data_IF_035389267048
#
_entry.id   IF_035389267048
#
_cell.length_a   1.000
_cell.length_b   1.000
_cell.length_c   1.000
_cell.angle_alpha   90.00
_cell.angle_beta   90.00
_cell.angle_gamma   90.00
#
_symmetry.space_group_name_H-M   'P 1'
#
loop_
_entity.id
_entity.type
_entity.pdbx_description
1 polymer ?
#
# COMPACT_ATOMS: atom_id res chain seq x y z
N UNK A 1 56.51 48.90 52.95
CA UNK A 1 56.05 47.62 54.02
C UNK A 1 54.55 47.85 54.13
N UNK A 2 54.36 46.52 53.85
CA UNK A 2 53.12 45.82 54.49
C UNK A 2 51.75 46.23 55.09
N UNK A 3 50.68 45.55 54.63
CA UNK A 3 49.39 44.69 54.68
C UNK A 3 48.57 45.06 55.42
N UNK A 4 47.40 43.51 54.56
CA UNK A 4 46.18 43.69 55.12
C UNK A 4 45.17 44.53 54.09
N UNK A 5 44.44 43.34 53.44
CA UNK A 5 43.61 42.29 53.82
C UNK A 5 41.84 42.77 54.62
N UNK A 6 41.07 42.56 53.56
CA UNK A 6 39.77 41.94 54.18
C UNK A 6 39.07 41.58 53.14
N UNK A 7 38.20 40.26 52.74
CA UNK A 7 37.79 39.44 52.28
C UNK A 7 36.06 40.23 52.44
N UNK A 8 35.14 40.00 51.87
CA UNK A 8 34.69 38.97 50.77
C UNK A 8 33.68 39.25 49.63
N UNK A 9 33.02 38.60 49.25
CA UNK A 9 31.54 38.18 48.94
C UNK A 9 30.59 39.17 47.64
N UNK A 10 30.01 38.49 46.71
CA UNK A 10 29.41 38.88 45.90
C UNK A 10 30.33 39.13 44.59
N UNK A 11 30.20 38.46 43.70
CA UNK A 11 29.26 38.00 42.72
C UNK A 11 29.54 36.84 42.10
N UNK A 12 28.77 35.56 42.94
CA UNK A 12 29.10 34.29 41.89
C UNK A 12 27.36 34.72 41.27
N UNK A 13 27.23 34.86 40.25
CA UNK A 13 25.91 34.85 39.84
C UNK A 13 26.10 35.51 38.12
N UNK A 14 26.61 34.46 37.46
CA UNK A 14 26.82 34.43 35.99
C UNK A 14 27.58 33.36 35.40
N UNK A 15 27.48 32.16 36.43
CA UNK A 15 27.91 31.23 35.59
C UNK A 15 26.68 29.79 35.33
N UNK A 16 25.37 29.98 35.44
CA UNK A 16 24.71 29.21 35.73
C UNK A 16 23.78 28.96 34.76
N UNK A 17 24.03 29.32 33.53
CA UNK A 17 22.80 29.54 32.27
C UNK A 17 23.86 28.91 31.07
N UNK A 18 24.32 28.25 31.50
CA UNK A 18 25.12 27.72 30.07
C UNK A 18 24.64 25.74 29.87
N UNK A 19 24.23 25.32 30.88
CA UNK A 19 23.74 23.73 30.60
C UNK A 19 22.61 23.48 31.09
N UNK A 20 21.57 23.65 29.72
CA UNK A 20 20.47 23.09 29.10
C UNK A 20 20.70 23.15 27.61
N UNK A 21 21.58 22.90 27.11
CA UNK A 21 21.59 22.49 25.30
C UNK A 21 22.22 21.24 25.39
N UNK A 22 22.10 19.80 26.10
CA UNK A 22 22.17 18.76 25.58
C UNK A 22 20.88 18.48 24.54
N UNK A 23 21.28 18.31 23.98
CA UNK A 23 20.32 16.98 22.79
C UNK A 23 18.50 16.37 23.31
N UNK A 24 17.73 17.67 22.89
CA UNK A 24 16.81 17.03 22.18
C UNK A 24 17.21 16.65 21.37
N UNK A 25 17.89 15.49 20.78
CA UNK A 25 17.96 14.12 19.53
C UNK A 25 16.36 14.15 19.07
N UNK A 26 15.71 14.77 18.40
CA UNK A 26 14.27 14.41 17.85
C UNK A 26 14.61 12.32 17.60
N UNK A 27 14.40 12.15 19.07
CA UNK A 27 13.78 10.39 19.16
C UNK A 27 12.87 10.12 17.77
N UNK A 28 14.02 9.24 17.13
CA UNK A 28 13.67 8.53 15.75
C UNK A 28 12.03 8.21 16.30
N UNK A 29 11.38 9.18 15.66
CA UNK A 29 9.94 8.88 14.75
C UNK A 29 10.38 7.75 13.85
N UNK A 30 9.93 6.26 14.34
CA UNK A 30 9.11 5.19 13.71
C UNK A 30 8.61 6.10 12.64
N UNK A 31 9.14 6.64 11.32
CA UNK A 31 8.46 7.62 10.84
C UNK A 31 8.01 6.15 9.53
N UNK A 32 7.18 5.81 9.87
CA UNK A 32 5.44 4.62 8.52
C UNK A 32 6.09 6.04 7.48
N UNK A 33 6.91 5.99 6.51
CA UNK A 33 7.09 6.27 5.09
C UNK A 33 5.39 6.05 4.67
N UNK A 34 5.15 7.19 4.19
CA UNK A 34 3.66 7.12 3.23
C UNK A 34 3.77 7.05 2.09
N UNK A 35 3.62 6.37 1.11
CA UNK A 35 4.16 5.97 -0.33
C UNK A 35 2.83 6.12 -1.26
N UNK A 36 2.86 6.60 -2.32
CA UNK A 36 1.87 6.62 -3.16
C UNK A 36 1.71 4.94 -3.96
N UNK A 37 0.89 4.67 -3.96
CA UNK A 37 0.26 3.30 -4.26
C UNK A 37 -0.98 3.44 -5.68
N UNK A 38 -0.42 2.41 -6.70
CA UNK A 38 -1.73 2.45 -7.85
C UNK A 38 -1.99 1.18 -8.08
N UNK A 39 -2.96 0.74 -8.31
CA UNK A 39 -3.68 -0.97 -8.10
C UNK A 39 -4.59 -0.95 -9.36
N UNK A 40 -4.26 -1.88 -9.54
CA UNK A 40 -4.67 -2.51 -11.32
C UNK A 40 -4.72 -4.07 -11.43
N UNK A 41 -5.79 -3.95 -11.82
CA UNK A 41 -7.26 -3.37 -12.26
C UNK A 41 -7.65 -2.87 -10.58
N UNK A 42 -8.06 -1.15 -11.19
CA UNK A 42 -8.89 -0.93 -9.63
C UNK A 42 -10.30 -1.27 -9.94
N UNK A 43 -10.73 -1.95 -10.65
CA UNK A 43 -12.22 -3.07 -10.57
C UNK A 43 -12.13 -4.34 -10.82
N UNK A 44 -12.28 -5.16 -9.70
CA UNK A 44 -12.59 -6.59 -9.45
C UNK A 44 -13.96 -6.55 -9.62
N UNK A 45 -14.57 -7.74 -10.85
CA UNK A 45 -15.82 -8.40 -11.12
C UNK A 45 -15.87 -9.71 -10.32
N UNK A 46 -16.40 -9.86 -9.80
CA UNK A 46 -17.20 -11.20 -8.77
C UNK A 46 -17.89 -11.63 -9.99
N UNK A 47 -18.24 -12.80 -10.75
CA UNK A 47 -19.45 -13.75 -11.49
C UNK A 47 -20.13 -14.47 -10.32
N UNK A 48 -21.41 -14.00 -10.08
CA UNK A 48 -22.60 -14.78 -9.31
C UNK A 48 -22.73 -16.02 -9.36
N UNK A 49 -22.90 -16.21 -10.73
CA UNK A 49 -22.90 -17.77 -11.33
C UNK A 49 -22.73 -18.63 -11.78
N UNK A 50 -21.39 -18.73 -11.75
CA UNK A 50 -20.20 -19.35 -11.41
C UNK A 50 -19.60 -19.81 -10.61
N UNK A 51 -20.28 -21.30 -9.83
CA UNK A 51 -19.48 -22.07 -9.41
C UNK A 51 -17.85 -22.23 -10.54
N UNK A 52 -16.94 -21.44 -10.27
CA UNK A 52 -16.24 -21.35 -11.08
C UNK A 52 -15.21 -22.84 -11.36
N UNK A 53 -15.53 -23.60 -12.41
CA UNK A 53 -14.97 -25.15 -11.98
C UNK A 53 -14.19 -24.95 -13.21
N UNK A 54 -14.37 -24.03 -14.73
CA UNK A 54 -13.84 -24.30 -15.64
C UNK A 54 -13.41 -23.76 -16.50
N UNK A 55 -13.39 -22.22 -16.18
CA UNK A 55 -13.67 -20.86 -17.41
C UNK A 55 -13.50 -19.43 -16.82
N UNK A 56 -13.36 -19.45 -15.45
CA UNK A 56 -13.42 -18.43 -14.80
C UNK A 56 -11.29 -18.24 -14.64
N UNK A 57 -11.27 -17.12 -16.03
CA UNK A 57 -9.67 -16.60 -15.90
C UNK A 57 -9.23 -16.05 -14.58
N UNK A 58 -9.63 -16.73 -13.44
CA UNK A 58 -8.91 -16.09 -12.26
C UNK A 58 -7.61 -16.08 -11.90
N UNK A 59 -6.40 -16.32 -12.80
CA UNK A 59 -5.24 -16.69 -12.83
C UNK A 59 -4.50 -15.18 -13.21
N UNK A 60 -5.55 -14.48 -13.25
CA UNK A 60 -4.89 -12.73 -13.61
C UNK A 60 -4.52 -12.12 -11.74
N UNK A 61 -3.64 -11.52 -11.93
CA UNK A 61 -3.09 -10.86 -10.46
C UNK A 61 -3.23 -9.59 -10.39
N UNK A 62 -3.82 -9.01 -9.24
CA UNK A 62 -3.91 -7.94 -8.63
C UNK A 62 -2.37 -6.87 -9.16
N UNK A 63 -2.07 -6.05 -9.74
CA UNK A 63 -0.93 -5.44 -9.80
C UNK A 63 -0.60 -3.95 -9.12
N UNK A 64 0.13 -3.80 -7.57
CA UNK A 64 0.28 -3.06 -6.68
C UNK A 64 1.77 -2.28 -7.30
N UNK A 65 1.29 -0.89 -7.68
CA UNK A 65 3.15 -0.11 -7.67
C UNK A 65 3.02 0.70 -6.68
N UNK A 66 4.40 1.00 -6.29
CA UNK A 66 4.20 1.62 -5.14
C UNK A 66 5.40 2.80 -5.60
N UNK A 67 5.58 3.84 -4.77
CA UNK A 67 6.26 4.91 -5.24
C UNK A 67 7.76 5.12 -3.95
N UNK A 68 8.27 3.66 -4.43
CA UNK A 68 9.23 3.18 -3.43
C UNK A 68 10.42 2.18 -4.41
N UNK A 69 11.00 2.66 -3.91
CA UNK A 69 12.32 2.72 -5.17
C UNK A 69 12.51 0.59 -4.68
N UNK A 70 12.89 -0.06 -5.69
CA UNK A 70 12.59 -1.13 -5.57
C UNK A 70 14.33 -1.91 -4.77
N UNK A 71 14.85 -1.34 -5.08
CA UNK A 71 16.30 -1.42 -4.52
C UNK A 71 16.11 -1.18 -3.23
N UNK A 72 15.69 -0.21 -2.13
CA UNK A 72 15.39 -0.05 -0.73
C UNK A 72 14.54 -0.87 -0.29
N UNK A 73 13.97 -1.52 -1.00
CA UNK A 73 12.51 -2.49 -0.74
C UNK A 73 13.35 -4.00 -0.66
N UNK A 74 13.72 -4.22 -1.43
CA UNK A 74 14.14 -5.72 -2.06
C UNK A 74 15.91 -5.43 -2.09
N UNK A 75 16.73 -6.85 -1.81
CA UNK A 75 17.72 -7.14 -1.94
C UNK A 75 18.41 -7.28 -3.43
N UNK A 76 18.99 -7.04 -4.14
CA UNK A 76 19.66 -7.74 -4.63
C UNK A 76 19.36 -9.61 -5.04
N UNK A 77 18.43 -9.67 -6.12
CA UNK A 77 18.25 -11.26 -6.12
C UNK A 77 16.66 -11.67 -5.85
N UNK A 78 16.70 -10.88 -5.16
CA UNK A 78 14.83 -11.00 -5.44
C UNK A 78 14.25 -11.91 -4.47
N UNK A 79 15.05 -12.33 -3.20
CA UNK A 79 14.59 -13.33 -2.57
C UNK A 79 14.27 -13.16 -0.89
N UNK A 80 14.10 -12.05 -0.74
CA UNK A 80 13.88 -11.60 0.29
C UNK A 80 12.77 -10.08 0.52
N UNK A 81 12.05 -9.78 -0.81
CA UNK A 81 11.48 -8.82 -0.81
C UNK A 81 10.10 -9.38 -0.53
N UNK A 82 9.64 -8.95 1.13
CA UNK A 82 8.03 -9.99 1.95
C UNK A 82 7.27 -8.12 1.66
N UNK A 83 6.36 -7.92 1.12
CA UNK A 83 5.14 -7.41 1.26
C UNK A 83 3.50 -7.87 1.44
N UNK A 84 3.05 -6.85 2.27
CA UNK A 84 1.63 -7.90 2.93
C UNK A 84 0.87 -6.29 1.79
N UNK A 85 -0.51 -6.55 1.31
CA UNK A 85 -1.87 -6.35 0.75
C UNK A 85 -2.82 -6.68 1.69
N UNK A 86 -3.20 -5.16 2.91
CA UNK A 86 -3.90 -5.62 3.63
C UNK A 86 -5.49 -5.01 3.70
N UNK A 87 -6.23 -5.52 3.91
CA UNK A 87 -7.68 -4.79 4.08
C UNK A 87 -8.36 -5.10 5.51
N UNK A 88 -8.60 -3.96 6.63
CA UNK A 88 -8.73 -4.27 7.47
C UNK A 88 -7.27 -4.31 8.50
N UNK A 89 -7.59 -6.02 8.97
CA UNK A 89 -7.07 -7.04 10.10
C UNK A 89 -6.31 -8.18 9.21
N UNK A 90 -7.09 -8.14 8.04
CA UNK A 90 -6.87 -9.37 6.76
C UNK A 90 -5.62 -8.28 5.99
N UNK A 91 -4.39 -9.92 6.20
CA UNK A 91 -3.07 -9.39 4.91
C UNK A 91 -2.34 -10.26 4.32
N UNK A 92 -3.17 -10.25 2.78
CA UNK A 92 -2.12 -10.91 1.88
C UNK A 92 -0.25 -10.78 1.87
N UNK A 93 0.25 -11.84 2.06
CA UNK A 93 1.98 -11.61 1.64
C UNK A 93 1.77 -11.99 0.54
N UNK A 94 2.54 -11.07 -0.40
CA UNK A 94 3.35 -11.58 -1.75
C UNK A 94 4.79 -10.91 -1.61
N UNK A 95 5.86 -11.70 -2.49
CA UNK A 95 6.77 -11.76 -3.16
C UNK A 95 7.03 -10.58 -4.19
N UNK A 96 7.47 -9.65 -3.83
CA UNK A 96 7.20 -8.75 -4.59
C UNK A 96 8.37 -8.95 -5.58
N UNK A 97 7.95 -8.83 -7.19
CA UNK A 97 8.31 -9.80 -8.76
C UNK A 97 9.35 -8.39 -9.08
N UNK A 98 9.18 -7.38 -9.10
CA UNK A 98 9.81 -6.51 -10.44
C UNK A 98 9.66 -4.99 -10.20
N UNK A 99 10.80 -4.46 -10.88
CA UNK A 99 11.03 -3.27 -10.97
C UNK A 99 10.12 -2.43 -11.87
N UNK A 100 9.13 -1.40 -12.27
CA UNK A 100 9.17 -0.81 -12.70
C UNK A 100 10.04 0.20 -14.16
N UNK A 101 9.53 0.85 -14.94
CA UNK A 101 10.53 1.24 -16.01
C UNK A 101 11.01 2.41 -15.34
N UNK A 102 10.78 2.74 -14.19
CA UNK A 102 11.47 3.95 -13.09
C UNK A 102 12.26 3.46 -12.22
N UNK A 103 12.56 2.06 -12.11
CA UNK A 103 12.63 0.91 -10.41
C UNK A 103 12.27 0.86 -9.56
N UNK A 104 11.01 1.51 -9.73
CA UNK A 104 10.05 1.24 -8.45
C UNK A 104 9.75 0.30 -8.59
N UNK A 105 8.97 -0.28 -7.03
CA UNK A 105 8.55 -1.43 -6.66
C UNK A 105 7.26 -1.80 -6.63
N UNK A 106 7.08 -3.04 -7.73
CA UNK A 106 5.67 -3.56 -7.91
C UNK A 106 5.80 -5.33 -7.39
N UNK A 107 4.36 -4.98 -6.84
CA UNK A 107 4.25 -6.09 -6.17
C UNK A 107 2.49 -7.13 -6.84
N UNK A 108 2.55 -8.22 -6.81
CA UNK A 108 1.09 -8.93 -7.52
C UNK A 108 0.44 -9.99 -6.79
N UNK A 109 -0.41 -9.54 -6.63
CA UNK A 109 -1.54 -10.54 -5.57
C UNK A 109 -2.72 -10.99 -6.45
N UNK A 110 -2.94 -12.29 -6.31
CA UNK A 110 -3.68 -13.11 -6.62
C UNK A 110 -4.93 -12.34 -6.41
N UNK A 111 -5.56 -12.28 -7.96
CA UNK A 111 -7.36 -11.66 -7.73
C UNK A 111 -8.04 -12.94 -6.54
N UNK A 112 -8.41 -14.02 -6.60
CA UNK A 112 -9.11 -14.73 -5.93
C UNK A 112 -8.48 -14.57 -4.26
N UNK A 113 -6.85 -14.71 -3.88
CA UNK A 113 -7.07 -13.95 -2.98
C UNK A 113 -7.94 -12.79 -1.99
N UNK A 114 -7.43 -12.06 -2.82
CA UNK A 114 -8.16 -10.29 -3.23
C UNK A 114 -9.67 -10.50 -3.37
N UNK A 115 -9.86 -11.05 -3.96
CA UNK A 115 -11.84 -11.44 -3.55
C UNK A 115 -11.99 -11.87 -2.44
N UNK A 116 -11.26 -13.12 -1.75
CA UNK A 116 -12.00 -13.62 -0.89
C UNK A 116 -12.03 -13.01 0.50
N UNK A 117 -10.51 -12.18 0.49
CA UNK A 117 -10.53 -10.82 1.79
C UNK A 117 -11.55 -10.11 2.06
N UNK A 118 -12.43 -9.63 0.61
CA UNK A 118 -13.01 -8.62 0.72
C UNK A 118 -14.16 -9.28 0.52
N UNK A 119 -15.00 -10.37 0.34
CA UNK A 119 -16.20 -10.54 -0.28
C UNK A 119 -16.61 -10.56 1.56
N UNK A 120 -16.90 -10.58 2.79
CA UNK A 120 -17.41 -10.93 3.84
C UNK A 120 -18.12 -9.24 4.35
N UNK A 121 -17.27 -8.13 3.41
CA UNK A 121 -17.93 -7.20 3.24
C UNK A 121 -18.68 -6.72 1.97
N UNK A 122 -19.27 -7.64 1.54
CA UNK A 122 -20.74 -7.81 0.47
C UNK A 122 -19.33 -7.15 -1.32
N UNK A 123 -20.85 -6.64 -1.83
CA UNK A 123 -19.62 -6.23 -2.98
C UNK A 123 -20.81 -5.41 -4.04
N UNK A 124 -19.96 -4.73 -5.29
CA UNK A 124 -20.66 -3.17 -5.72
C UNK A 124 -20.12 -2.08 -5.04
N UNK A 125 -18.81 -2.30 -4.11
CA UNK A 125 -18.52 -1.32 -3.16
C UNK A 125 -17.44 -1.17 -3.31
N UNK A 126 -16.92 -0.08 -2.97
CA UNK A 126 -15.19 0.47 -2.99
C UNK A 126 -14.45 0.10 -1.49
N UNK A 127 -13.46 -0.15 -1.68
CA UNK A 127 -12.29 -1.09 -0.54
C UNK A 127 -11.13 -0.25 -0.93
N UNK A 128 -10.59 0.07 0.49
CA UNK A 128 -9.35 0.69 0.76
C UNK A 128 -8.63 0.02 0.90
N UNK A 129 -6.84 -0.41 0.17
CA UNK A 129 -6.72 -1.71 0.42
C UNK A 129 -5.02 -0.56 0.42
N UNK A 130 -4.21 -1.39 1.28
CA UNK A 130 -2.55 -0.83 2.22
C UNK A 130 -1.87 -1.83 1.78
N UNK A 131 -1.39 -1.05 0.84
CA UNK A 131 0.13 -1.94 0.98
C UNK A 131 0.87 -1.15 1.93
N UNK A 132 1.87 -1.96 2.66
CA UNK A 132 2.66 -2.40 3.59
C UNK A 132 3.81 -3.10 3.35
N UNK A 133 5.06 -2.65 3.88
CA UNK A 133 6.27 -3.96 4.05
C UNK A 133 7.34 -2.90 4.80
N UNK A 134 8.50 -3.38 5.11
CA UNK A 134 9.72 -3.01 5.34
C UNK A 134 11.40 -2.95 4.65
N UNK A 135 11.96 -2.01 4.57
CA UNK A 135 13.16 -1.53 3.62
C UNK A 135 14.06 -2.31 3.80
N UNK A 136 14.88 -2.47 3.31
CA UNK A 136 16.60 -2.98 3.70
C UNK A 136 17.13 -2.36 5.16
N UNK A 137 16.77 -1.28 5.17
CA UNK A 137 17.50 -0.12 6.57
C UNK A 137 16.28 -1.12 7.58
N UNK A 138 15.39 -1.31 7.43
CA UNK A 138 14.68 -1.95 8.59
C UNK A 138 13.46 -0.67 8.99
N UNK A 139 13.31 0.43 7.56
CA UNK A 139 12.31 1.22 8.05
C UNK A 139 11.15 0.66 7.23
N UNK A 140 9.78 0.77 8.25
CA UNK A 140 8.45 0.85 7.32
C UNK A 140 7.79 1.64 6.39
N UNK A 141 7.61 1.02 5.41
CA UNK A 141 6.50 2.07 4.21
C UNK A 141 5.28 1.44 4.30
N UNK A 142 5.12 2.41 4.08
CA UNK A 142 2.97 1.76 3.55
C UNK A 142 2.20 3.25 2.54
N UNK A 143 1.06 2.84 2.11
CA UNK A 143 0.31 3.47 1.07
C UNK A 143 -1.09 2.89 1.00
N UNK A 144 -2.22 3.51 0.57
CA UNK A 144 -3.26 3.05 0.79
C UNK A 144 -4.17 3.48 -0.48
N UNK A 145 -4.60 2.35 -1.51
CA UNK A 145 -5.20 3.06 -2.83
C UNK A 145 -6.41 2.10 -2.75
N UNK A 146 -7.55 2.82 -3.42
CA UNK A 146 -9.12 1.79 -3.59
C UNK A 146 -9.49 1.22 -5.10
N UNK A 147 -9.96 0.06 -4.45
CA UNK A 147 -10.73 -0.91 -5.32
C UNK A 147 -12.22 -0.59 -5.27
N UNK A 148 -12.49 -0.70 -6.70
CA UNK A 148 -14.05 -1.74 -6.83
C UNK A 148 -14.62 -2.96 -6.64
N UNK A 149 -14.92 -3.53 -5.90
CA UNK A 149 -15.70 -4.75 -6.36
C UNK A 149 -16.63 -4.62 -6.80
N UNK A 150 -17.10 -5.63 -7.90
CA UNK A 150 -18.24 -5.37 -8.64
C UNK A 150 -18.64 -6.82 -8.78
N UNK A 151 -19.80 -6.86 -8.32
CA UNK A 151 -20.98 -8.32 -8.72
C UNK A 151 -21.64 -7.70 -10.43
N UNK A 152 -21.12 -8.63 -11.18
CA UNK A 152 -21.81 -9.68 -12.77
C UNK A 152 -23.09 -9.91 -12.05
N UNK A 153 -24.20 -9.54 -12.65
CA UNK A 153 -25.08 -9.46 -12.89
C UNK A 153 -25.96 -10.80 -14.06
N UNK A 154 -26.41 -11.79 -14.33
CA UNK A 154 -26.09 -12.56 -15.40
C UNK A 154 -27.55 -12.12 -16.37
N UNK A 155 -28.41 -11.08 -15.65
CA UNK A 155 -29.31 -10.36 -16.93
C UNK A 155 -27.94 -9.92 -18.03
N UNK A 156 -28.44 -10.17 -18.95
CA UNK A 156 -27.90 -9.33 -20.22
C UNK A 156 -28.60 -7.92 -20.34
N UNK A 157 -28.13 -7.00 -20.32
CA UNK A 157 -29.02 -5.10 -20.74
C UNK A 157 -29.12 -5.77 -21.53
N UNK A 158 -31.43 -5.76 -21.09
CA UNK A 158 -32.39 -6.14 -21.69
C UNK A 158 -31.90 -5.17 -23.15
N UNK A 159 -31.80 -6.14 -24.13
CA UNK A 159 -31.71 -6.05 -25.81
C UNK A 159 -32.62 -4.73 -26.18
N UNK A 160 -32.09 -3.26 -26.82
CA UNK A 160 -32.38 -2.41 -27.05
C UNK A 160 -33.70 -2.52 -27.86
N UNK A 161 -34.91 -2.50 -27.20
CA UNK A 161 -36.48 -2.69 -27.49
C UNK A 161 -36.36 -1.14 -28.90
N UNK A 162 -36.16 -1.01 -30.03
CA UNK A 162 -36.10 -0.29 -30.73
C UNK A 162 -35.45 -0.75 -32.17
N UNK A 163 -35.96 -0.12 -33.52
CA UNK A 163 -35.62 -0.85 -34.42
C UNK A 163 -34.61 -1.54 -35.26
N UNK A 164 -33.79 -1.99 -34.44
CA UNK A 164 -31.98 -2.52 -34.95
C UNK A 164 -32.04 -3.97 -33.71
N UNK A 165 -33.57 -4.05 -33.62
CA UNK A 165 -33.36 -6.01 -32.97
C UNK A 165 -32.49 -7.32 -34.36
N UNK A 166 -32.29 -8.34 -34.01
CA UNK A 166 -31.22 -9.21 -34.54
C UNK A 166 -31.82 -9.14 -35.90
N UNK A 167 -30.73 -8.25 -36.67
CA UNK A 167 -30.57 -8.58 -38.29
C UNK A 167 -30.42 -9.35 -38.39
N UNK A 168 -32.04 -10.04 -39.46
CA UNK A 168 -31.66 -11.17 -40.38
C UNK A 168 -30.80 -11.49 -41.12
N UNK A 169 -29.62 -12.18 -40.97
CA UNK A 169 -28.64 -12.62 -42.21
C UNK A 169 -29.93 -13.55 -42.92
N UNK A 170 -30.72 -12.94 -43.81
CA UNK A 170 -30.62 -13.66 -44.91
C UNK A 170 -29.45 -14.05 -45.86
N UNK A 171 -29.14 -16.01 -45.22
CA UNK A 171 -28.58 -15.79 -46.55
C UNK A 171 -29.16 -16.18 -48.05
N UNK A 172 -28.18 -15.39 -48.97
CA UNK A 172 -28.88 -15.89 -50.37
C UNK A 172 -28.09 -17.05 -50.70
#
# INVERSE_FOLDING_TARGET
MKAGKKMRANIALLSALSLAAFYTAPTAAWADEVVEIAIAPGVLVVDAETDCTEDCDYTESVTVHAGIALADACADGGQDCSVDLCYEATCLAATAVFADSRGELVAKFSIPDVIAMLLPEGVNAYYDLTLQGETLAGEQFSGTDEIYLKEYSTTPAKEPIGPLGPGTHASK
#
